data_IF_875543944296
#
_entry.id   IF_875543944296
#
_cell.length_a   1.000
_cell.length_b   1.000
_cell.length_c   1.000
_cell.angle_alpha   90.00
_cell.angle_beta   90.00
_cell.angle_gamma   90.00
#
_symmetry.space_group_name_H-M   'P 1'
#
loop_
_entity.id
_entity.type
_entity.pdbx_description
1 polymer ?
#
# COMPACT_ATOMS: atom_id res chain seq x y z
N UNK A 1 -3.74 -8.24 -3.19
CA UNK A 1 -3.51 -6.77 -2.15
C UNK A 1 -4.55 -5.19 -2.61
N UNK A 2 -3.66 -4.46 -3.87
CA UNK A 2 -4.32 -3.41 -4.34
C UNK A 2 -5.69 -3.57 -4.45
N UNK A 3 -5.89 -4.49 -5.58
CA UNK A 3 -7.44 -4.38 -5.83
C UNK A 3 -8.52 -4.67 -4.72
N UNK A 4 -8.23 -5.63 -4.08
CA UNK A 4 -9.06 -5.81 -2.71
C UNK A 4 -9.12 -4.21 -2.27
N UNK A 5 -7.92 -3.83 -2.01
CA UNK A 5 -8.19 -2.38 -1.04
C UNK A 5 -8.94 -1.36 -1.79
N UNK A 6 -8.66 -1.07 -3.00
CA UNK A 6 -9.54 0.11 -4.38
C UNK A 6 -10.18 -0.53 -4.03
N UNK A 7 -11.16 -1.44 -4.23
CA UNK A 7 -13.00 -1.67 -3.72
C UNK A 7 -13.57 -1.69 -2.85
N UNK A 8 -12.83 -1.72 -1.76
CA UNK A 8 -12.86 -1.78 -0.29
C UNK A 8 -12.81 0.20 -0.12
N UNK A 9 -11.82 0.90 -0.40
CA UNK A 9 -12.04 2.27 -0.78
C UNK A 9 -13.35 2.80 -1.65
N UNK A 10 -13.16 2.90 -2.56
CA UNK A 10 -14.42 2.79 -3.66
C UNK A 10 -15.72 2.45 -3.13
N UNK A 11 -16.45 1.31 -2.21
CA UNK A 11 -17.22 1.01 -2.18
C UNK A 11 -17.30 1.70 -0.30
N UNK A 12 -16.30 2.84 0.26
CA UNK A 12 -16.40 3.44 1.33
C UNK A 12 -16.62 5.00 0.64
N UNK A 13 -17.23 5.59 -0.58
CA UNK A 13 -17.25 6.81 -1.42
C UNK A 13 -15.57 7.39 -1.25
N UNK A 14 -14.42 6.87 -1.59
CA UNK A 14 -13.18 7.73 -2.10
C UNK A 14 -12.95 7.32 -3.70
N UNK A 15 -12.86 8.55 -3.54
CA UNK A 15 -12.08 8.44 -5.24
C UNK A 15 -10.90 7.48 -5.10
N UNK A 16 -10.70 6.65 -6.15
CA UNK A 16 -9.08 5.70 -5.83
C UNK A 16 -8.83 5.74 -8.05
N UNK A 17 -7.81 6.28 -7.37
CA UNK A 17 -6.76 6.00 -8.87
C UNK A 17 -6.02 4.71 -8.46
N UNK A 18 -5.74 3.81 -9.50
CA UNK A 18 -5.25 2.45 -9.84
C UNK A 18 -4.64 2.43 -10.64
N UNK A 19 -2.75 2.34 -10.09
CA UNK A 19 -1.75 2.30 -11.06
C UNK A 19 -1.17 1.35 -11.43
N UNK A 20 -1.05 0.28 -12.53
CA UNK A 20 -0.24 -1.44 -12.26
C UNK A 20 0.45 -0.94 -14.30
N UNK A 21 1.62 -1.60 -13.87
CA UNK A 21 2.29 -1.72 -15.47
C UNK A 21 1.43 -2.52 -16.02
N UNK A 22 0.82 -3.51 -16.05
CA UNK A 22 0.06 -4.17 -16.93
C UNK A 22 -1.41 -4.37 -16.56
N UNK A 23 -2.01 -4.17 -18.10
CA UNK A 23 -3.27 -3.25 -17.94
C UNK A 23 -4.14 -4.54 -17.69
N UNK A 24 -4.16 -6.02 -18.10
CA UNK A 24 -4.64 -6.99 -17.55
C UNK A 24 -4.67 -7.26 -16.41
N UNK A 25 -4.58 -6.65 -15.17
CA UNK A 25 -4.27 -6.75 -13.91
C UNK A 25 -5.82 -5.69 -13.22
N UNK A 26 -6.37 -4.78 -14.50
CA UNK A 26 -7.30 -4.08 -13.99
C UNK A 26 -8.65 -4.74 -13.48
N UNK A 27 -8.42 -6.08 -14.87
CA UNK A 27 -9.69 -7.10 -14.75
C UNK A 27 -10.03 -7.19 -13.39
N UNK A 28 -9.25 -7.59 -12.33
CA UNK A 28 -9.29 -7.83 -10.70
C UNK A 28 -9.73 -6.69 -10.15
N UNK A 29 -10.44 -5.71 -10.78
CA UNK A 29 -10.67 -4.46 -9.65
C UNK A 29 -12.58 -4.64 -10.43
N UNK A 30 -12.94 -5.24 -11.31
CA UNK A 30 -14.43 -5.94 -12.02
C UNK A 30 -15.13 -4.78 -12.53
N UNK A 31 -16.29 -4.78 -12.95
CA UNK A 31 -17.06 -3.68 -13.23
C UNK A 31 -18.14 -3.01 -12.88
N UNK A 32 -17.84 -3.18 -11.40
CA UNK A 32 -18.38 -2.10 -10.24
C UNK A 32 -17.33 -1.31 -9.45
N UNK A 33 -15.94 -1.21 -10.57
CA UNK A 33 -15.07 -0.18 -9.57
C UNK A 33 -15.00 0.99 -10.60
N UNK A 34 -15.71 2.24 -10.28
CA UNK A 34 -15.96 3.43 -10.90
C UNK A 34 -14.38 4.16 -10.80
N UNK A 35 -13.04 3.98 -10.01
CA UNK A 35 -12.04 4.68 -10.14
C UNK A 35 -11.48 4.63 -11.34
N UNK A 36 -10.49 5.30 -11.29
CA UNK A 36 -9.21 5.84 -12.02
C UNK A 36 -8.33 4.55 -13.13
N UNK A 37 -7.98 4.22 -13.72
CA UNK A 37 -7.32 3.33 -13.61
C UNK A 37 -6.01 4.09 -14.73
N UNK A 38 -4.68 3.72 -14.53
CA UNK A 38 -3.58 4.26 -15.25
C UNK A 38 -2.19 3.20 -15.67
N UNK A 39 -2.09 2.92 -16.31
CA UNK A 39 -1.37 1.60 -16.91
C UNK A 39 0.41 2.75 -16.96
N UNK A 40 1.49 1.88 -16.42
CA UNK A 40 2.07 2.08 -15.74
C UNK A 40 3.13 2.24 -14.60
N UNK A 41 4.36 2.51 -14.44
CA UNK A 41 4.97 2.07 -13.30
C UNK A 41 4.67 3.14 -12.43
N UNK A 42 4.35 2.36 -11.12
CA UNK A 42 3.88 3.34 -9.78
C UNK A 42 5.06 4.43 -9.28
N UNK A 43 6.29 4.47 -9.77
CA UNK A 43 7.15 5.52 -9.04
C UNK A 43 7.76 6.27 -10.13
N UNK A 44 6.98 6.47 -11.28
CA UNK A 44 7.38 7.18 -12.55
C UNK A 44 6.53 8.23 -12.61
N UNK A 45 7.16 9.45 -12.74
CA UNK A 45 6.38 11.04 -12.38
C UNK A 45 5.30 11.19 -13.06
N UNK A 46 5.74 10.73 -14.24
CA UNK A 46 4.19 11.19 -15.20
C UNK A 46 3.10 9.95 -15.21
N UNK A 47 3.45 9.06 -14.82
CA UNK A 47 2.25 8.28 -14.79
C UNK A 47 1.31 8.61 -12.90
N UNK A 48 2.20 8.82 -12.45
CA UNK A 48 1.70 9.65 -10.97
C UNK A 48 0.92 10.78 -11.16
N UNK A 49 1.23 11.75 -12.09
CA UNK A 49 0.27 13.17 -12.21
C UNK A 49 -0.79 12.55 -13.30
N UNK A 50 -0.48 11.45 -14.14
CA UNK A 50 -2.09 10.88 -14.52
C UNK A 50 -2.71 10.24 -13.93
N UNK A 51 -2.48 9.74 -13.15
CA UNK A 51 -3.55 9.31 -11.80
C UNK A 51 -3.75 10.40 -10.97
N UNK A 52 -3.18 11.72 -10.80
CA UNK A 52 -3.42 13.05 -9.93
C UNK A 52 -2.68 13.26 -8.81
N UNK A 53 -1.54 12.56 -8.69
CA UNK A 53 -1.32 11.98 -7.24
C UNK A 53 -0.76 13.31 -6.62
N UNK A 54 -0.72 14.78 -7.04
CA UNK A 54 -0.77 16.39 -6.84
C UNK A 54 -2.00 16.50 -5.50
N UNK A 55 -3.09 15.83 -6.54
CA UNK A 55 -4.58 15.94 -5.32
C UNK A 55 -4.50 14.80 -4.22
N UNK A 56 -3.73 13.92 -4.50
CA UNK A 56 -3.82 12.56 -3.32
C UNK A 56 -3.84 12.86 -1.98
N UNK A 57 -5.00 12.50 -1.22
CA UNK A 57 -4.65 12.40 0.52
C UNK A 57 -4.12 11.62 0.99
N UNK A 58 -3.66 10.12 -0.07
CA UNK A 58 -2.86 9.38 0.41
C UNK A 58 -2.53 8.38 -0.22
N UNK A 59 -1.29 7.37 -0.51
CA UNK A 59 -0.98 6.99 -1.30
C UNK A 59 -0.29 5.19 -0.66
N UNK A 60 -0.47 4.53 -1.75
CA UNK A 60 -0.09 2.86 -1.09
C UNK A 60 0.40 2.16 -2.33
N UNK A 61 1.73 1.80 -1.80
CA UNK A 61 2.39 1.08 -2.76
C UNK A 61 2.61 0.06 -2.36
N UNK A 62 1.65 -1.11 -3.33
CA UNK A 62 1.24 -2.20 -3.24
C UNK A 62 1.37 -3.63 -3.90
N UNK A 63 2.27 -3.25 -5.22
CA UNK A 63 3.18 -3.90 -5.55
C UNK A 63 3.88 -5.16 -5.35
N UNK A 64 4.02 -6.15 -6.43
CA UNK A 64 4.71 -7.50 -6.22
C UNK A 64 5.89 -7.37 -5.25
N UNK A 65 6.77 -5.70 -5.53
CA UNK A 65 8.59 -6.15 -5.78
C UNK A 65 8.36 -4.96 -4.69
N UNK A 66 9.42 -5.29 -3.54
CA UNK A 66 9.64 -4.33 -1.97
C UNK A 66 10.77 -3.41 -2.65
N UNK A 67 11.68 -3.33 -3.41
CA UNK A 67 11.82 -1.71 -4.02
C UNK A 67 11.13 -1.07 -4.93
N UNK A 68 10.17 -1.66 -5.24
CA UNK A 68 9.38 -0.98 -6.66
C UNK A 68 8.34 -0.04 -5.49
N UNK A 69 7.98 -0.94 -4.43
CA UNK A 69 7.06 -0.21 -3.61
C UNK A 69 7.83 1.06 -2.62
N UNK A 70 8.93 1.07 -2.18
CA UNK A 70 9.96 2.05 -1.66
C UNK A 70 9.88 3.21 -2.27
N UNK A 71 10.35 2.99 -3.63
CA UNK A 71 10.67 3.91 -4.13
C UNK A 71 9.64 4.82 -4.67
N UNK A 72 8.35 3.92 -5.06
CA UNK A 72 7.14 4.31 -5.21
C UNK A 72 6.44 5.53 -3.79
N UNK A 73 6.73 4.82 -3.10
CA UNK A 73 6.22 5.66 -1.86
C UNK A 73 7.22 6.95 -1.83
N UNK A 74 8.27 6.65 -1.80
CA UNK A 74 9.64 7.88 -1.72
C UNK A 74 9.12 9.02 -2.77
N UNK A 75 8.82 8.24 -4.11
CA UNK A 75 8.66 9.40 -4.88
C UNK A 75 7.31 9.87 -4.32
N UNK A 76 5.82 9.45 -4.30
CA UNK A 76 4.86 10.38 -3.61
C UNK A 76 4.89 11.04 -2.38
N UNK A 77 5.32 10.75 -1.30
CA UNK A 77 6.05 11.40 -0.72
C UNK A 77 7.56 12.83 -0.77
N UNK A 78 8.37 12.55 -1.14
CA UNK A 78 9.29 13.35 -1.22
C UNK A 78 9.10 14.38 -2.23
N UNK A 79 8.62 13.81 -3.60
CA UNK A 79 8.40 14.96 -4.46
C UNK A 79 7.14 15.30 -4.95
N UNK A 80 6.23 14.16 -4.39
CA UNK A 80 4.72 14.89 -4.69
C UNK A 80 4.07 15.48 -3.14
N UNK A 81 4.65 15.01 -2.46
CA UNK A 81 4.27 15.73 -0.77
C UNK A 81 3.00 15.16 -0.27
N UNK A 82 2.89 13.76 -0.69
CA UNK A 82 1.76 13.06 -0.53
C UNK A 82 2.05 12.73 1.47
N UNK A 83 1.08 12.85 2.53
CA UNK A 83 1.53 13.15 3.39
C UNK A 83 1.07 11.39 4.53
N UNK A 84 0.28 11.12 3.38
CA UNK A 84 -0.27 9.36 3.81
C UNK A 84 0.15 8.54 2.76
N UNK A 85 1.10 8.14 3.22
CA UNK A 85 1.92 7.26 2.53
C UNK A 85 1.88 5.93 3.11
N UNK A 86 1.62 4.90 2.29
CA UNK A 86 2.41 3.17 3.11
C UNK A 86 2.90 2.41 2.23
N UNK A 87 3.71 1.52 2.52
CA UNK A 87 4.53 0.71 1.56
C UNK A 87 4.15 -0.93 1.72
N UNK A 88 3.84 -1.90 1.05
CA UNK A 88 3.76 -3.24 1.53
C UNK A 88 5.48 -3.66 1.62
N UNK A 89 5.71 -4.50 2.59
CA UNK A 89 6.98 -5.20 2.00
C UNK A 89 6.85 -6.66 2.78
N UNK A 90 7.37 -7.22 2.05
CA UNK A 90 7.38 -8.84 2.07
C UNK A 90 8.43 -9.40 3.09
N UNK A 91 9.66 -8.64 2.92
CA UNK A 91 11.10 -8.49 3.66
C UNK A 91 10.74 -7.72 5.36
N UNK A 92 10.77 -8.75 6.13
CA UNK A 92 10.40 -8.13 7.55
C UNK A 92 11.25 -7.52 8.37
N UNK A 93 12.93 -8.02 7.13
CA UNK A 93 13.91 -7.46 7.72
C UNK A 93 13.80 -5.75 7.20
N UNK A 94 13.69 -5.91 5.70
CA UNK A 94 13.39 -4.48 5.36
C UNK A 94 12.58 -3.86 5.09
N UNK A 95 11.18 -3.92 5.90
CA UNK A 95 10.72 -3.44 6.71
C UNK A 95 10.85 -2.62 7.84
N UNK A 96 11.87 -3.16 8.85
CA UNK A 96 12.20 -2.16 10.15
C UNK A 96 13.10 -0.92 9.49
N UNK A 97 13.73 -1.07 8.82
CA UNK A 97 15.17 -0.17 8.07
C UNK A 97 14.14 0.69 7.58
N UNK A 98 13.27 0.58 6.62
CA UNK A 98 12.34 1.14 6.07
C UNK A 98 11.47 2.37 6.64
N UNK A 99 11.23 1.81 8.28
CA UNK A 99 10.57 2.08 9.21
C UNK A 99 10.92 3.01 9.80
N UNK A 100 12.53 3.16 10.17
CA UNK A 100 13.44 4.21 10.97
C UNK A 100 13.60 4.84 9.95
N UNK A 101 13.51 4.91 8.33
CA UNK A 101 13.57 5.96 7.67
C UNK A 101 12.23 6.92 7.24
N UNK A 102 11.56 7.00 8.44
CA UNK A 102 10.24 7.12 7.96
C UNK A 102 8.97 6.75 7.24
N UNK A 103 9.49 5.65 6.61
CA UNK A 103 8.28 5.73 5.62
C UNK A 103 7.34 3.99 6.27
N UNK A 104 6.28 4.53 6.56
CA UNK A 104 5.13 3.53 6.92
C UNK A 104 5.29 2.57 6.45
N UNK A 105 5.24 1.08 6.88
CA UNK A 105 5.52 -0.37 5.89
C UNK A 105 4.29 -1.25 6.80
N UNK A 106 3.59 -1.87 5.88
CA UNK A 106 3.19 -3.08 6.25
C UNK A 106 4.05 -4.42 5.89
N UNK A 107 4.34 -5.39 6.50
CA UNK A 107 5.26 -5.98 6.57
C UNK A 107 4.46 -7.52 6.81
N UNK A 108 3.51 -8.25 5.19
CA UNK A 108 2.55 -8.84 5.52
C UNK A 108 2.80 -9.98 5.22
N UNK A 109 4.32 -10.66 5.21
CA UNK A 109 4.63 -12.15 5.85
C UNK A 109 4.49 -12.05 7.02
N UNK A 110 5.17 -11.10 7.98
CA UNK A 110 5.23 -11.22 9.61
C UNK A 110 3.73 -11.29 10.06
N UNK A 111 2.90 -10.81 9.55
CA UNK A 111 1.82 -10.15 10.12
C UNK A 111 1.17 -11.80 9.80
N UNK A 112 0.75 -12.10 8.61
CA UNK A 112 0.48 -13.29 8.40
C UNK A 112 0.85 -14.62 9.32
N UNK A 113 2.22 -14.96 9.25
CA UNK A 113 2.88 -15.51 10.56
C UNK A 113 2.51 -15.30 12.13
N UNK A 114 2.76 -13.97 12.08
CA UNK A 114 1.80 -14.31 13.86
C UNK A 114 0.25 -14.59 13.63
N UNK A 115 -0.35 -13.88 12.96
CA UNK A 115 -1.79 -14.38 12.51
C UNK A 115 -1.90 -16.33 12.51
N UNK A 116 -1.15 -17.24 12.24
CA UNK A 116 -0.90 -18.54 12.50
C UNK A 116 -0.93 -18.64 13.15
N UNK A 117 0.77 -18.10 13.73
CA UNK A 117 1.03 -18.29 15.56
C UNK A 117 0.25 -18.12 16.23
N UNK A 118 -0.56 -17.65 16.48
CA UNK A 118 -1.63 -17.03 17.18
C UNK A 118 -2.79 -17.73 17.62
N UNK A 119 -3.34 -18.44 16.14
CA UNK A 119 -4.29 -19.60 15.97
C UNK A 119 -3.46 -21.14 16.47
N UNK A 120 -2.22 -21.46 15.94
CA UNK A 120 -1.80 -22.76 16.24
C UNK A 120 -1.36 -22.97 17.74
N UNK A 121 -1.33 -22.18 18.53
CA UNK A 121 -0.50 -22.05 20.20
C UNK A 121 -1.98 -21.66 20.78
N UNK A 122 -1.68 -22.55 21.76
CA UNK A 122 -2.90 -22.11 22.86
C UNK A 122 -2.33 -20.50 23.38
N UNK A 123 -3.15 -19.68 23.90
CA UNK A 123 -3.40 -17.87 24.41
C UNK A 123 -2.18 -18.20 25.20
N UNK A 124 -2.54 -18.67 26.37
CA UNK A 124 -1.26 -18.94 27.76
C UNK A 124 0.41 -19.09 27.52
N UNK A 125 0.62 -19.60 26.17
CA UNK A 125 1.93 -19.19 25.73
C UNK A 125 2.46 -18.47 24.81
N UNK A 126 1.96 -17.27 24.65
CA UNK A 126 2.59 -15.89 24.00
C UNK A 126 2.68 -14.76 24.64
N UNK A 127 3.93 -14.42 24.90
CA UNK A 127 4.48 -13.06 25.92
C UNK A 127 3.68 -12.53 25.10
N UNK A 128 3.10 -11.31 26.50
CA UNK A 128 2.58 -9.74 25.38
C UNK A 128 3.36 -9.13 24.99
N UNK A 129 3.97 -9.30 23.63
CA UNK A 129 4.55 -8.12 23.28
C UNK A 129 3.62 -7.02 23.40
N UNK A 130 3.78 -6.06 24.32
CA UNK A 130 3.61 -4.51 24.33
C UNK A 130 4.98 -4.05 23.26
N UNK A 131 4.13 -3.54 22.24
CA UNK A 131 5.27 -2.65 21.39
C UNK A 131 4.55 -1.16 21.99
N UNK A 132 5.70 -0.73 22.67
CA UNK A 132 5.31 0.76 22.72
C UNK A 132 5.20 1.87 21.64
N UNK A 133 5.45 1.35 20.67
CA UNK A 133 5.38 2.35 19.41
C UNK A 133 4.21 2.10 18.71
N UNK A 134 3.49 1.19 19.00
CA UNK A 134 1.84 1.46 18.30
C UNK A 134 1.18 2.58 18.55
N UNK A 135 0.34 3.37 17.50
CA UNK A 135 -0.35 4.65 17.66
C UNK A 135 -1.57 4.52 18.25
N UNK A 136 -1.63 4.78 19.89
CA UNK A 136 -2.86 4.56 20.38
C UNK A 136 -3.80 4.80 19.88
N UNK A 137 -4.97 3.81 19.36
CA UNK A 137 -6.08 3.69 19.04
C UNK A 137 -7.00 4.53 19.74
N UNK A 138 -7.00 6.05 19.38
CA UNK A 138 -7.90 7.22 20.71
C UNK A 138 -9.08 7.23 19.83
N UNK A 139 -9.80 6.06 20.71
CA UNK A 139 -11.55 6.30 20.39
C UNK A 139 -11.97 7.64 20.16
N UNK A 140 -12.65 7.73 19.39
CA UNK A 140 -13.79 8.61 18.90
C UNK A 140 -13.19 9.84 18.53
N UNK A 141 -12.94 9.82 17.10
CA UNK A 141 -12.99 11.17 16.32
C UNK A 141 -14.17 11.00 15.72
N UNK A 142 -14.75 11.96 15.28
CA UNK A 142 -16.34 11.87 14.50
C UNK A 142 -15.72 12.09 12.67
N UNK A 143 -16.11 11.11 11.77
CA UNK A 143 -15.81 10.73 10.48
C UNK A 143 -16.02 12.29 9.92
N UNK A 144 -14.91 13.51 9.92
CA UNK A 144 -15.52 14.31 8.63
C UNK A 144 -15.29 13.91 7.46
N UNK A 145 -16.05 14.26 6.59
CA UNK A 145 -16.36 13.81 5.47
C UNK A 145 -14.56 13.82 4.44
N UNK A 146 -14.38 12.17 4.15
CA UNK A 146 -12.93 11.93 3.65
C UNK A 146 -12.70 13.45 2.82
N UNK A 147 -11.29 13.65 2.67
CA UNK A 147 -10.80 14.33 1.24
C UNK A 147 -10.85 13.61 0.17
N UNK A 148 -11.08 14.08 -1.05
CA UNK A 148 -11.10 13.29 -2.28
C UNK A 148 -9.57 13.31 -2.64
N UNK A 149 -9.64 11.50 -3.32
CA UNK A 149 -7.95 11.20 -3.87
C UNK A 149 -7.20 10.06 -3.10
N UNK A 150 -7.26 9.00 -3.47
CA UNK A 150 -6.52 8.36 -3.10
C UNK A 150 -5.81 7.28 -4.11
N UNK A 151 -4.21 7.44 -4.47
CA UNK A 151 -3.42 6.42 -5.45
C UNK A 151 -3.22 5.27 -4.61
N UNK A 152 -3.36 4.19 -5.86
CA UNK A 152 -2.87 3.00 -5.26
C UNK A 152 -1.87 1.98 -6.60
N UNK A 153 -0.99 1.47 -5.91
CA UNK A 153 0.07 0.91 -7.28
C UNK A 153 0.32 -0.78 -6.79
N UNK A 154 -0.05 -1.16 -8.04
CA UNK A 154 0.03 -2.41 -8.39
C UNK A 154 0.76 -3.11 -9.04
N UNK A 155 1.79 -3.43 -8.84
CA UNK A 155 2.69 -3.78 -10.27
C UNK A 155 2.88 -5.47 -10.99
N UNK A 156 2.76 -5.65 -12.07
CA UNK A 156 4.12 -6.66 -12.39
C UNK A 156 5.02 -7.42 -11.77
N UNK A 157 5.46 -8.26 -11.82
CA UNK A 157 7.02 -8.52 -11.54
C UNK A 157 7.67 -8.01 -12.90
N UNK A 158 8.68 -7.61 -12.93
CA UNK A 158 9.29 -6.88 -14.01
C UNK A 158 10.29 -8.64 -14.71
N UNK A 159 10.12 -8.11 -15.58
CA UNK A 159 10.81 -9.59 -16.80
C UNK A 159 11.82 -9.87 -16.61
N UNK A 160 13.08 -11.01 -15.85
CA UNK A 160 13.42 -11.38 -15.61
C UNK A 160 14.59 -11.11 -16.17
N UNK A 161 15.91 -10.13 -16.28
CA UNK A 161 17.07 -10.40 -17.27
C UNK A 161 17.89 -11.73 -17.53
N UNK A 162 16.86 -12.95 -18.56
CA UNK A 162 18.16 -13.88 -19.13
C UNK A 162 19.60 -12.95 -19.60
N UNK A 163 20.39 -13.60 -18.51
CA UNK A 163 22.18 -13.41 -19.28
C UNK A 163 22.26 -14.92 -19.99
N UNK A 164 22.62 -14.39 -21.25
CA UNK A 164 23.63 -15.55 -21.79
C UNK A 164 25.02 -14.89 -21.68
#
# INVERSE_FOLDING_TARGET
VGSTLAKSLSKRGHDVAVIDSEPSSFRRLGSSFEGMTVTGLGFDRDTLRAARIDEAYAFAAVSSGDNSNILAARVARETFGVEHVVARIYDPGRAEVYQRLGIPTVATVRWTSDQMLQRLLPQAALPVRTDPSGPGVSAGVPLARPPAGLAITGGGSLPGTTTH
#
